data_IF_563296680722
#
_entry.id   IF_563296680722
#
_cell.length_a   1.000
_cell.length_b   1.000
_cell.length_c   1.000
_cell.angle_alpha   90.00
_cell.angle_beta   90.00
_cell.angle_gamma   90.00
#
_symmetry.space_group_name_H-M   'P 1'
#
loop_
_entity.id
_entity.type
_entity.pdbx_description
1 polymer ?
#
# COMPACT_ATOMS: atom_id res chain seq x y z
N UNK A 1 53.16 -29.46 -10.72
CA UNK A 1 51.51 -29.87 -11.15
C UNK A 1 50.39 -29.03 -10.75
N UNK A 2 49.08 -29.54 -10.79
CA UNK A 2 47.83 -28.67 -11.19
C UNK A 2 46.72 -28.82 -9.80
N UNK A 3 46.80 -28.01 -9.35
CA UNK A 3 45.40 -27.65 -8.36
C UNK A 3 45.17 -25.84 -8.55
N UNK A 4 44.57 -24.77 -8.48
CA UNK A 4 42.94 -25.08 -8.75
C UNK A 4 42.06 -25.13 -7.25
N UNK A 5 41.12 -24.19 -7.68
CA UNK A 5 40.18 -23.56 -6.38
C UNK A 5 41.13 -22.50 -5.58
N UNK A 6 40.46 -20.85 -6.13
CA UNK A 6 39.05 -20.44 -6.43
C UNK A 6 37.94 -20.60 -5.27
N UNK A 7 37.45 -19.66 -5.78
CA UNK A 7 36.21 -19.34 -4.32
C UNK A 7 36.30 -19.48 -3.11
N UNK A 8 35.22 -18.29 -2.04
CA UNK A 8 34.14 -17.52 -2.71
C UNK A 8 33.91 -16.55 -2.21
N UNK A 9 33.43 -15.59 -2.70
CA UNK A 9 32.97 -14.20 -2.79
C UNK A 9 31.16 -14.32 -1.81
N UNK A 10 31.51 -14.48 -0.51
CA UNK A 10 29.82 -14.52 0.22
C UNK A 10 29.39 -12.88 0.65
N UNK A 11 28.90 -12.32 0.14
CA UNK A 11 28.63 -10.55 0.20
C UNK A 11 27.04 -10.68 0.56
N UNK A 12 26.98 -11.19 1.69
CA UNK A 12 25.49 -11.49 2.38
C UNK A 12 25.27 -10.08 2.76
N UNK A 13 24.01 -9.32 1.83
CA UNK A 13 23.75 -8.08 2.79
C UNK A 13 22.29 -8.59 3.68
N UNK A 14 21.51 -7.46 4.54
CA UNK A 14 20.50 -7.50 4.96
C UNK A 14 19.84 -8.47 6.19
N UNK A 15 20.68 -7.51 7.17
CA UNK A 15 20.15 -7.39 8.63
C UNK A 15 19.93 -5.66 8.93
N UNK A 16 19.70 -5.04 8.30
CA UNK A 16 18.56 -3.65 8.63
C UNK A 16 17.07 -4.12 8.83
N UNK A 17 17.48 -4.67 10.03
CA UNK A 17 15.95 -5.25 10.60
C UNK A 17 15.02 -3.76 11.05
N UNK A 18 13.50 -3.85 9.99
CA UNK A 18 12.96 -2.91 10.46
C UNK A 18 11.80 -3.09 11.16
N UNK A 19 12.02 -2.55 12.49
CA UNK A 19 11.97 -2.16 13.92
C UNK A 19 10.63 -1.96 13.80
N UNK A 20 9.63 -2.82 13.66
CA UNK A 20 8.12 -2.73 13.15
C UNK A 20 7.39 -2.43 14.89
N UNK A 21 7.55 -0.77 15.24
CA UNK A 21 7.21 -0.78 16.48
C UNK A 21 6.10 -0.50 17.21
N UNK A 22 5.82 -1.62 17.62
CA UNK A 22 3.80 -1.50 17.96
C UNK A 22 3.68 -0.53 18.81
N UNK A 23 3.06 0.22 18.65
CA UNK A 23 2.93 1.78 19.57
C UNK A 23 1.23 1.87 19.70
N UNK A 24 0.59 1.38 20.99
CA UNK A 24 -0.49 2.20 21.43
C UNK A 24 -1.71 1.87 20.07
N UNK A 25 -3.11 1.75 20.65
CA UNK A 25 -4.33 2.29 19.32
C UNK A 25 -4.19 3.15 19.47
N UNK A 26 -2.76 4.43 18.54
CA UNK A 26 -2.61 5.53 18.28
C UNK A 26 -3.18 6.00 17.06
N UNK A 27 -4.36 7.19 17.39
CA UNK A 27 -5.10 7.73 16.11
C UNK A 27 -4.78 7.85 14.79
N UNK A 28 -5.93 7.57 14.38
CA UNK A 28 -6.01 6.97 12.39
C UNK A 28 -5.20 8.41 11.98
N UNK A 29 -3.93 7.54 11.26
CA UNK A 29 -3.41 8.44 10.37
C UNK A 29 -3.70 8.95 9.11
N UNK A 30 -3.86 10.69 9.09
CA UNK A 30 -4.62 11.06 7.40
C UNK A 30 -3.15 11.37 6.87
N UNK A 31 -3.72 11.10 5.92
CA UNK A 31 -2.84 10.19 4.72
C UNK A 31 -3.45 11.21 3.15
N UNK A 32 -2.29 12.50 3.15
CA UNK A 32 -3.05 13.43 2.23
C UNK A 32 -3.12 13.01 0.96
N UNK A 33 -4.55 13.11 -0.24
CA UNK A 33 -4.90 12.74 -1.41
C UNK A 33 -3.60 12.90 -2.74
N UNK A 34 -2.56 13.51 -2.50
CA UNK A 34 -1.35 13.67 -3.33
C UNK A 34 -0.43 12.34 -3.35
N UNK A 35 -0.38 11.53 -1.57
CA UNK A 35 0.52 10.51 -1.50
C UNK A 35 -0.15 9.30 -1.79
N UNK A 36 -1.73 9.26 -1.63
CA UNK A 36 -2.68 8.34 -1.78
C UNK A 36 -2.59 7.99 -3.24
N UNK A 37 -2.73 9.26 -4.36
CA UNK A 37 -2.88 9.24 -5.61
C UNK A 37 -1.47 8.33 -6.38
N UNK A 38 -0.20 8.98 -5.89
CA UNK A 38 1.10 7.95 -6.08
C UNK A 38 0.89 6.68 -5.44
N UNK A 39 0.18 6.42 -4.29
CA UNK A 39 0.06 4.86 -3.96
C UNK A 39 -0.43 4.44 -5.23
N UNK A 40 -1.36 5.14 -5.44
CA UNK A 40 -2.65 3.68 -6.48
C UNK A 40 -2.38 4.23 -7.84
N UNK A 41 -1.07 4.71 -8.40
CA UNK A 41 -0.77 5.26 -9.56
C UNK A 41 -1.82 6.02 -10.47
N UNK A 42 -2.03 6.76 -10.07
CA UNK A 42 -3.64 7.63 -10.29
C UNK A 42 -3.21 9.06 -10.01
N UNK A 43 -4.59 9.84 -11.05
CA UNK A 43 -4.34 11.55 -10.30
C UNK A 43 -5.48 11.70 -9.35
N UNK A 44 -5.38 13.08 -8.87
CA UNK A 44 -6.50 13.37 -7.57
C UNK A 44 -7.51 13.41 -8.53
N UNK A 45 -8.02 13.56 -9.77
CA UNK A 45 -9.11 13.46 -10.80
C UNK A 45 -9.99 12.00 -10.90
N UNK A 46 -9.09 11.18 -10.80
CA UNK A 46 -9.22 9.94 -10.62
C UNK A 46 -9.68 9.38 -9.10
N UNK A 47 -8.70 9.78 -8.16
CA UNK A 47 -9.16 10.11 -6.75
C UNK A 47 -10.67 10.36 -6.22
N UNK A 48 -11.08 11.77 -7.16
CA UNK A 48 -12.43 12.38 -6.65
C UNK A 48 -13.59 11.53 -7.40
N UNK A 49 -13.37 10.98 -9.05
CA UNK A 49 -14.06 10.33 -9.53
C UNK A 49 -14.02 8.76 -9.11
N UNK A 50 -13.07 8.30 -8.17
CA UNK A 50 -13.56 7.22 -7.30
C UNK A 50 -14.45 7.45 -6.29
N UNK A 51 -14.66 8.38 -5.31
CA UNK A 51 -14.82 8.93 -4.66
C UNK A 51 -16.74 8.60 -5.01
N UNK A 52 -17.39 9.45 -5.92
CA UNK A 52 -18.58 10.00 -6.29
C UNK A 52 -18.67 8.42 -7.19
N UNK A 53 -17.90 7.01 -7.18
CA UNK A 53 -18.65 6.22 -7.53
C UNK A 53 -18.99 5.33 -6.46
N UNK A 54 -20.27 5.24 -6.40
CA UNK A 54 -20.48 3.69 -5.17
C UNK A 54 -20.69 2.63 -5.44
N UNK A 55 -20.38 2.22 -6.09
CA UNK A 55 -19.98 0.13 -6.62
C UNK A 55 -18.92 0.57 -5.92
N UNK A 56 -17.51 1.18 -6.17
CA UNK A 56 -16.02 1.06 -5.59
C UNK A 56 -16.07 1.24 -3.88
N UNK A 57 -16.85 1.65 -3.49
CA UNK A 57 -16.74 1.84 -1.79
C UNK A 57 -15.04 2.31 -1.48
N UNK A 58 -15.20 3.37 -2.33
CA UNK A 58 -13.85 4.06 -2.18
C UNK A 58 -13.83 4.67 -1.08
N UNK A 59 -12.44 5.08 0.14
CA UNK A 59 -12.92 5.45 1.78
C UNK A 59 -13.09 7.31 1.02
N UNK A 60 -13.93 7.39 2.30
CA UNK A 60 -14.55 9.11 2.55
C UNK A 60 -13.60 10.27 2.52
N UNK A 61 -13.61 11.09 1.40
CA UNK A 61 -12.03 12.46 2.11
C UNK A 61 -12.27 13.42 2.90
N UNK A 62 -11.38 13.36 4.50
CA UNK A 62 -11.77 14.20 5.61
C UNK A 62 -10.66 16.05 4.96
N UNK A 63 -11.47 16.46 5.02
CA UNK A 63 -10.59 18.07 4.42
C UNK A 63 -10.53 19.19 5.51
N UNK A 64 -9.65 19.38 5.67
CA UNK A 64 -8.55 19.99 6.97
C UNK A 64 -7.88 21.03 5.79
N UNK A 65 -7.71 22.44 6.31
CA UNK A 65 -7.52 23.89 6.00
C UNK A 65 -7.39 23.82 4.22
N UNK A 66 -9.00 23.75 3.45
CA UNK A 66 -8.92 23.19 1.91
C UNK A 66 -8.19 22.08 1.66
N UNK A 67 -7.55 21.40 2.70
CA UNK A 67 -7.01 20.01 1.57
C UNK A 67 -7.44 18.74 2.32
N UNK A 68 -7.47 17.84 1.13
CA UNK A 68 -7.77 16.65 1.33
C UNK A 68 -6.97 15.12 1.75
N UNK A 69 -7.43 14.55 2.53
CA UNK A 69 -6.64 13.49 3.14
C UNK A 69 -7.38 12.21 3.28
N UNK A 70 -6.95 10.89 3.88
CA UNK A 70 -7.57 9.80 4.13
C UNK A 70 -7.16 9.39 5.11
N UNK A 71 -7.97 8.35 5.90
CA UNK A 71 -7.18 7.68 6.94
C UNK A 71 -7.09 6.55 6.50
N UNK A 72 -5.57 6.24 6.89
CA UNK A 72 -4.72 5.22 6.52
C UNK A 72 -5.35 3.74 6.32
N UNK A 73 -6.05 3.47 7.38
CA UNK A 73 -6.38 2.04 7.75
C UNK A 73 -7.60 2.19 6.90
N UNK A 74 -8.66 2.95 6.78
CA UNK A 74 -9.27 2.91 5.70
C UNK A 74 -8.98 2.66 3.90
N UNK A 75 -7.63 2.90 3.66
CA UNK A 75 -7.35 2.94 2.34
C UNK A 75 -6.49 1.13 2.08
N UNK A 76 -5.78 0.89 3.28
CA UNK A 76 -5.55 -0.28 3.45
C UNK A 76 -6.60 -1.76 3.65
N UNK A 77 -7.98 -1.20 4.52
CA UNK A 77 -8.99 -2.02 4.75
C UNK A 77 -9.53 -1.94 2.84
N UNK A 78 -9.43 -1.18 2.06
CA UNK A 78 -9.81 -1.20 0.82
C UNK A 78 -8.74 -2.19 -0.11
N UNK A 79 -7.60 -1.64 -0.29
CA UNK A 79 -6.33 -2.22 -0.61
C UNK A 79 -6.72 -3.74 -0.51
N UNK A 80 -6.82 -4.57 0.77
CA UNK A 80 -6.98 -6.08 1.10
C UNK A 80 -8.34 -6.33 0.74
N UNK A 81 -9.69 -5.76 0.60
CA UNK A 81 -10.83 -6.14 -0.32
C UNK A 81 -10.49 -6.04 -1.77
N UNK A 82 -10.02 -5.04 -2.54
CA UNK A 82 -9.56 -5.33 -3.59
C UNK A 82 -8.74 -6.26 -4.31
N UNK A 83 -7.72 -7.16 -3.38
CA UNK A 83 -6.89 -8.13 -3.30
C UNK A 83 -7.54 -9.75 -3.43
N UNK A 84 -8.51 -9.71 -1.99
CA UNK A 84 -9.32 -10.52 -1.86
C UNK A 84 -10.46 -11.13 -3.26
N UNK A 85 -10.77 -10.12 -3.69
CA UNK A 85 -11.54 -10.36 -4.88
C UNK A 85 -10.88 -10.56 -5.90
N UNK A 86 -9.51 -10.27 -6.65
CA UNK A 86 -8.86 -10.53 -7.50
C UNK A 86 -8.31 -11.77 -7.19
N UNK A 87 -7.94 -12.31 -6.27
CA UNK A 87 -7.75 -13.79 -5.68
C UNK A 87 -8.60 -14.75 -6.30
N UNK A 88 -10.26 -14.68 -5.32
CA UNK A 88 -11.49 -14.99 -5.84
C UNK A 88 -12.09 -15.06 -7.23
N UNK A 89 -11.92 -14.17 -8.11
CA UNK A 89 -12.13 -13.79 -9.62
C UNK A 89 -10.56 -14.87 -10.23
N UNK A 90 -9.79 -15.00 -9.53
CA UNK A 90 -8.85 -15.89 -9.98
C UNK A 90 -8.99 -17.04 -10.23
N UNK A 91 -9.84 -17.53 -9.02
CA UNK A 91 -9.49 -19.41 -8.35
C UNK A 91 -11.06 -19.30 -9.56
N UNK A 92 -12.61 -18.82 -9.44
CA UNK A 92 -13.46 -19.55 -10.17
C UNK A 92 -12.87 -19.68 -11.41
N UNK A 93 -12.23 -18.63 -12.45
CA UNK A 93 -11.86 -18.84 -13.71
C UNK A 93 -10.61 -19.74 -13.70
N UNK A 94 -10.64 -21.01 -13.47
CA UNK A 94 -10.00 -22.37 -13.70
C UNK A 94 -10.89 -23.36 -13.65
#
# INVERSE_FOLDING_TARGET
>A
MRKTQQQEKTSIEKSCEGMASQSSPTHDHLVPDPIVAAEFHTTLMGLYRWTNDPKLHFPPPIKIRNRNFRSRRAIEEFKGRMMRAAIAQRAEAK
#
